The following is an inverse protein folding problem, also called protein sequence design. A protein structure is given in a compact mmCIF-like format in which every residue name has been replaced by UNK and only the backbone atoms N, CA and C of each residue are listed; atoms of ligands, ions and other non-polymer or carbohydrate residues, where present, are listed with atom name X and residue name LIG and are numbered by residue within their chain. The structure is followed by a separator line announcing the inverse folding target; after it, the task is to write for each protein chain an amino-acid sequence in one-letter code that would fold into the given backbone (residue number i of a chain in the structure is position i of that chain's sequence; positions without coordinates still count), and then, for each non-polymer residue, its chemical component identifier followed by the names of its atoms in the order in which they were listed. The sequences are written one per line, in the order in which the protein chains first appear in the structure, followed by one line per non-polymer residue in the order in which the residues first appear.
data_IF_759307602913
#
_entry.id   IF_759307602913
#
_cell.length_a   1.000
_cell.length_b   1.000
_cell.length_c   1.000
_cell.angle_alpha   90.00
_cell.angle_beta   90.00
_cell.angle_gamma   90.00
#
_symmetry.space_group_name_H-M   'P 1'
#
loop_
_entity.id
_entity.type
_entity.pdbx_description
1 polymer ?
#
# COMPACT_ATOMS: atom_id res chain seq x y z
N UNK A 1 -27.38 -24.27 16.95
CA UNK A 1 -26.56 -22.82 16.67
C UNK A 1 -25.30 -22.48 16.63
N UNK A 2 -24.11 -23.08 16.63
CA UNK A 2 -22.69 -22.92 16.80
C UNK A 2 -22.10 -22.72 15.50
N UNK A 3 -22.72 -23.49 14.10
CA UNK A 3 -22.39 -23.06 12.44
C UNK A 3 -21.61 -22.00 12.18
N UNK A 4 -22.72 -20.78 12.58
CA UNK A 4 -22.68 -19.24 12.19
C UNK A 4 -21.53 -18.50 12.62
N UNK A 5 -21.05 -18.48 13.91
CA UNK A 5 -20.14 -17.69 14.39
C UNK A 5 -19.30 -18.19 13.93
N UNK A 6 -18.83 -19.33 14.15
CA UNK A 6 -17.36 -19.88 12.91
C UNK A 6 -16.93 -19.38 11.88
N UNK A 7 -18.30 -19.38 11.12
CA UNK A 7 -17.94 -18.94 9.61
C UNK A 7 -17.60 -17.27 9.95
N UNK A 8 -18.25 -16.53 10.61
CA UNK A 8 -18.47 -15.35 10.15
C UNK A 8 -16.51 -14.92 10.52
N UNK A 9 -16.21 -15.39 12.01
CA UNK A 9 -14.86 -15.36 12.24
C UNK A 9 -13.96 -15.82 11.45
N UNK A 10 -14.15 -16.85 10.33
CA UNK A 10 -13.31 -17.20 9.38
C UNK A 10 -13.35 -16.48 8.41
N UNK A 11 -14.41 -15.69 7.51
CA UNK A 11 -14.60 -14.60 6.97
C UNK A 11 -13.80 -13.68 7.36
N UNK A 12 -14.18 -13.16 8.67
CA UNK A 12 -13.48 -11.74 8.63
C UNK A 12 -11.93 -12.09 8.62
N UNK A 13 -11.37 -13.13 9.64
CA UNK A 13 -9.99 -13.56 9.29
C UNK A 13 -9.22 -13.88 7.72
N UNK A 14 -9.96 -14.17 6.93
CA UNK A 14 -9.83 -14.17 5.18
C UNK A 14 -9.11 -12.85 4.77
N UNK A 15 -10.26 -12.21 5.26
CA UNK A 15 -10.36 -10.53 4.53
C UNK A 15 -9.35 -9.81 5.35
N UNK A 16 -8.89 -9.92 6.04
CA UNK A 16 -8.08 -9.33 6.42
C UNK A 16 -6.27 -9.83 6.46
N UNK A 17 -6.33 -10.96 6.11
CA UNK A 17 -5.26 -12.15 5.47
C UNK A 17 -4.67 -11.29 4.07
N UNK A 18 -6.11 -11.55 3.26
CA UNK A 18 -6.18 -11.03 1.54
C UNK A 18 -5.79 -9.50 1.92
N UNK A 19 -5.71 -8.47 2.66
CA UNK A 19 -5.42 -7.44 2.52
C UNK A 19 -3.85 -7.38 2.80
N UNK A 20 -3.39 -7.73 4.17
CA UNK A 20 -2.34 -8.03 4.64
C UNK A 20 -1.16 -8.49 3.53
N UNK A 21 -1.86 -9.39 3.03
CA UNK A 21 -0.98 -10.22 1.94
C UNK A 21 -0.58 -8.83 0.68
N UNK A 22 -1.79 -8.79 0.54
CA UNK A 22 -1.91 -7.75 -0.61
C UNK A 22 -0.58 -6.27 -0.27
N UNK A 23 -0.78 -5.68 1.09
CA UNK A 23 -0.21 -4.52 1.56
C UNK A 23 1.60 -5.13 1.65
N UNK A 24 1.82 -6.34 2.18
CA UNK A 24 3.46 -6.97 1.81
C UNK A 24 3.32 -7.36 0.43
N UNK A 25 2.75 -7.29 -0.17
CA UNK A 25 3.48 -7.87 -1.80
C UNK A 25 3.46 -5.87 -2.20
N UNK A 26 3.36 -5.47 -2.17
CA UNK A 26 3.78 -3.75 -2.59
C UNK A 26 4.59 -2.96 -1.40
N UNK A 27 5.11 -3.85 -0.12
CA UNK A 27 5.96 -3.79 1.00
C UNK A 27 7.31 -3.95 -0.19
N UNK A 28 6.79 -5.02 -0.72
CA UNK A 28 8.19 -6.33 -0.89
C UNK A 28 9.02 -4.93 -2.13
N UNK A 29 8.17 -4.65 -2.79
CA UNK A 29 8.77 -4.13 -4.17
C UNK A 29 8.96 -2.70 -3.79
N UNK A 30 8.82 -2.02 -2.62
CA UNK A 30 9.47 -1.08 -2.57
C UNK A 30 10.91 -0.90 -1.64
N UNK A 31 11.14 -2.43 -0.72
CA UNK A 31 12.13 -3.27 -0.48
C UNK A 31 13.02 -3.53 -1.43
N UNK A 32 12.84 -4.40 -2.32
CA UNK A 32 13.51 -4.88 -3.16
C UNK A 32 14.21 -3.38 -4.02
N UNK A 33 13.18 -2.22 -4.33
CA UNK A 33 13.73 -1.37 -4.54
C UNK A 33 14.95 -0.23 -4.48
N UNK A 34 14.53 -0.40 -2.56
CA UNK A 34 15.92 0.26 -2.23
C UNK A 34 16.96 -1.02 -1.86
N UNK A 35 16.71 -2.26 -1.91
CA UNK A 35 17.89 -2.75 -2.16
C UNK A 35 18.99 -3.35 -3.32
N UNK A 36 17.79 -2.56 -4.50
CA UNK A 36 18.63 -2.85 -6.10
C UNK A 36 19.14 -1.11 -5.78
N UNK A 37 18.88 -0.25 -5.54
CA UNK A 37 19.98 1.00 -5.14
C UNK A 37 21.18 1.00 -4.82
N UNK A 38 20.81 0.67 -3.67
CA UNK A 38 22.24 0.16 -2.51
C UNK A 38 22.76 -0.63 -3.33
N UNK A 39 22.64 -1.52 -3.74
CA UNK A 39 23.45 -2.73 -4.13
C UNK A 39 23.98 -2.20 -5.87
N UNK A 40 23.43 -1.04 -6.84
CA UNK A 40 24.19 -1.04 -7.49
C UNK A 40 24.20 0.81 -7.38
N UNK A 41 24.75 1.11 -6.56
CA UNK A 41 24.61 2.59 -6.45
C UNK A 41 25.63 3.33 -7.22
N UNK A 42 27.13 2.86 -7.45
CA UNK A 42 27.91 3.76 -8.48
C UNK A 42 27.93 3.24 -9.69
N UNK A 43 26.64 2.27 -9.97
CA UNK A 43 26.35 1.89 -11.38
C UNK A 43 25.54 2.74 -11.90
N UNK A 44 24.20 2.99 -11.08
CA UNK A 44 23.31 4.17 -11.28
C UNK A 44 23.56 5.47 -11.31
N UNK A 45 24.61 6.08 -10.34
CA UNK A 45 25.38 7.02 -10.49
C UNK A 45 26.62 7.70 -11.86
N UNK A 46 26.97 6.62 -11.96
CA UNK A 46 27.42 6.52 -13.31
C UNK A 46 26.71 6.26 -14.65
N UNK A 47 25.85 5.88 -14.99
CA UNK A 47 24.38 5.90 -15.68
C UNK A 47 24.02 6.99 -15.86
N UNK A 48 24.10 7.93 -14.44
CA UNK A 48 23.34 9.47 -14.26
C UNK A 48 21.81 9.23 -14.60
N UNK A 49 21.30 8.46 -13.49
CA UNK A 49 19.88 7.67 -13.64
C UNK A 49 18.99 9.14 -13.18
N UNK A 50 18.15 10.17 -13.66
CA UNK A 50 17.27 10.77 -13.19
C UNK A 50 16.06 10.40 -12.47
N UNK A 51 15.64 10.56 -11.39
CA UNK A 51 15.85 11.99 -10.72
C UNK A 51 17.31 11.85 -9.72
N UNK A 52 17.91 10.31 -9.78
CA UNK A 52 19.41 10.40 -8.72
C UNK A 52 19.12 8.84 -7.91
N UNK A 53 20.04 8.36 -7.48
CA UNK A 53 20.32 6.73 -7.05
C UNK A 53 19.66 6.94 -5.28
N UNK A 54 20.09 8.33 -4.97
CA UNK A 54 19.28 8.30 -3.51
C UNK A 54 18.08 8.50 -3.40
N UNK A 55 17.45 9.17 -4.39
CA UNK A 55 15.80 9.30 -4.40
C UNK A 55 15.30 8.12 -4.71
N UNK A 56 15.72 6.75 -5.14
CA UNK A 56 15.40 5.43 -5.55
C UNK A 56 15.30 4.58 -3.96
N UNK A 57 16.72 5.16 -3.18
CA UNK A 57 16.60 4.81 -1.94
C UNK A 57 15.60 4.91 -1.03
N UNK A 58 15.04 6.49 -1.25
CA UNK A 58 14.13 6.89 -0.02
C UNK A 58 12.72 6.45 -0.58
N UNK A 59 12.92 6.68 -2.03
CA UNK A 59 11.35 6.35 -2.45
C UNK A 59 11.13 4.60 -2.23
N UNK A 60 12.31 3.65 -2.27
CA UNK A 60 11.84 2.12 -1.79
C UNK A 60 11.94 2.23 -0.14
N UNK A 61 12.37 2.74 0.75
CA UNK A 61 12.93 3.08 1.94
C UNK A 61 10.63 3.20 2.33
N UNK A 62 10.38 4.77 2.09
CA UNK A 62 9.46 4.83 2.14
C UNK A 62 8.13 4.23 2.17
N UNK A 63 8.23 3.71 0.62
CA UNK A 63 7.34 2.58 0.57
C UNK A 63 7.06 1.39 1.04
N UNK A 64 8.55 1.00 1.60
CA UNK A 64 8.76 -0.46 1.85
C UNK A 64 8.10 -0.43 3.75
N UNK A 65 8.46 1.06 4.29
CA UNK A 65 7.83 0.98 5.71
C UNK A 65 6.27 1.59 5.55
N UNK A 66 5.91 2.09 4.95
CA UNK A 66 4.42 2.22 5.13
C UNK A 66 3.65 1.22 4.72
N UNK A 67 4.25 -0.12 3.85
CA UNK A 67 2.71 -0.57 3.81
C UNK A 67 3.47 -1.77 4.49
N UNK A 68 4.72 -2.09 5.12
CA UNK A 68 4.81 -3.39 6.00
C UNK A 68 3.69 -2.60 6.99
N UNK A 69 4.09 -1.41 7.63
CA UNK A 69 3.51 -1.14 8.90
C UNK A 69 2.13 -0.91 8.48
N UNK A 70 1.07 -0.93 7.33
CA UNK A 70 0.01 -0.98 7.22
C UNK A 70 -0.46 -2.24 7.59
N UNK A 71 0.37 -3.35 6.72
CA UNK A 71 -0.04 -4.65 7.31
C UNK A 71 0.06 -4.77 8.55
N UNK A 72 1.15 -4.43 9.11
CA UNK A 72 1.49 -4.69 10.45
C UNK A 72 0.09 -4.30 11.82
N UNK A 73 -0.11 -3.18 11.34
CA UNK A 73 -1.51 -2.60 12.74
C UNK A 73 -3.01 -3.07 11.99
N UNK A 74 -3.07 -3.90 10.98
CA UNK A 74 -4.08 -4.34 10.60
C UNK A 74 -4.47 -5.52 11.96
N UNK A 75 -3.63 -6.00 12.42
CA UNK A 75 -3.63 -7.28 13.46
C UNK A 75 -3.65 -6.50 14.65
N UNK A 76 -2.90 -5.09 15.09
CA UNK A 76 -2.23 -4.76 16.46
C UNK A 76 -3.75 -4.41 17.10
N UNK A 77 -4.23 -4.72 18.37
CA UNK A 77 -5.49 -3.40 19.02
C UNK A 77 -4.62 -2.23 19.58
N UNK A 78 -5.12 -1.30 18.38
CA UNK A 78 -5.06 0.07 18.95
C UNK A 78 -5.88 1.05 18.95
N UNK A 79 -5.84 1.76 19.62
CA UNK A 79 -6.84 2.60 20.26
C UNK A 79 -7.55 3.52 19.22
N UNK A 80 -6.42 3.85 18.32
CA UNK A 80 -6.79 4.78 16.73
C UNK A 80 -6.80 3.56 15.35
N UNK A 81 -6.62 2.20 15.30
CA UNK A 81 -6.10 1.29 14.54
C UNK A 81 -6.78 2.36 12.91
N UNK A 82 -8.40 2.30 12.93
CA UNK A 82 -8.86 3.09 11.77
C UNK A 82 -8.03 4.50 11.05
N UNK A 83 -7.46 4.89 12.14
CA UNK A 83 -7.02 6.60 11.96
C UNK A 83 -5.65 5.81 11.25
N UNK A 84 -4.86 5.03 11.91
CA UNK A 84 -3.57 5.13 11.67
C UNK A 84 -3.06 4.30 10.22
N UNK A 85 -4.02 3.06 10.15
CA UNK A 85 -3.87 2.74 9.05
C UNK A 85 -4.62 3.37 7.58
N UNK A 86 -5.87 3.82 7.70
CA UNK A 86 -6.38 5.19 6.95
C UNK A 86 -4.94 5.80 6.31
N UNK A 87 -4.07 6.77 7.20
CA UNK A 87 -3.17 7.70 6.81
C UNK A 87 -2.07 7.27 6.16
N UNK A 88 -1.88 5.41 6.46
CA UNK A 88 -0.63 5.07 5.91
C UNK A 88 -1.35 4.53 4.53
N UNK A 89 -2.35 4.06 4.51
CA UNK A 89 -2.47 3.76 3.14
C UNK A 89 -2.78 5.19 2.40
N UNK A 90 -3.23 6.56 2.68
CA UNK A 90 -3.22 7.33 1.87
C UNK A 90 -1.69 8.11 1.47
N UNK A 91 -0.89 7.71 2.80
CA UNK A 91 0.54 8.64 2.83
C UNK A 91 1.37 8.04 1.52
N UNK A 92 1.19 6.03 1.36
CA UNK A 92 1.36 5.46 0.17
C UNK A 92 1.07 6.14 -0.91
N UNK A 93 -0.43 6.13 -1.39
CA UNK A 93 -0.94 6.29 -2.91
C UNK A 93 -0.76 8.06 -2.51
N UNK A 94 -0.01 8.92 -1.88
CA UNK A 94 0.60 10.43 -2.00
C UNK A 94 1.78 10.21 -2.84
N UNK A 95 2.24 9.56 -2.06
CA UNK A 95 3.59 9.34 -2.21
C UNK A 95 3.82 8.22 -3.93
N UNK A 96 3.17 7.35 -4.45
CA UNK A 96 3.10 7.02 -5.77
C UNK A 96 2.68 7.91 -7.01
N UNK A 97 2.19 8.84 -6.41
CA UNK A 97 1.48 9.51 -6.80
C UNK A 97 2.64 11.26 -7.30
N UNK A 98 3.02 11.31 -6.26
CA UNK A 98 4.55 12.04 -6.12
C UNK A 98 5.51 12.00 -7.17
N UNK A 99 5.57 10.44 -7.04
CA UNK A 99 6.72 9.76 -8.08
C UNK A 99 6.63 9.69 -9.34
N UNK A 100 4.90 9.09 -9.43
CA UNK A 100 4.71 8.90 -10.92
C UNK A 100 4.22 10.66 -11.86
N UNK A 101 3.55 12.05 -11.10
CA UNK A 101 3.63 13.07 -11.95
C UNK A 101 5.07 13.45 -12.34
N UNK A 102 6.03 13.50 -11.07
CA UNK A 102 6.95 14.69 -11.02
C UNK A 102 8.42 13.42 -12.09
N UNK A 103 8.30 12.67 -11.67
CA UNK A 103 9.70 11.67 -12.18
C UNK A 103 9.93 10.51 -12.67
N UNK A 104 8.20 9.94 -13.14
CA UNK A 104 8.34 9.22 -13.86
C UNK A 104 8.14 9.68 -15.25
N UNK A 105 9.69 9.77 -16.18
CA UNK A 105 9.21 10.73 -17.58
C UNK A 105 9.35 9.65 -18.90
N UNK A 106 9.00 8.29 -18.66
CA UNK A 106 8.98 7.46 -19.13
C UNK A 106 7.21 7.63 -20.46
N UNK A 107 7.35 7.20 -21.36
CA UNK A 107 6.35 7.03 -22.37
C UNK A 107 5.00 6.25 -21.76
N UNK A 108 5.40 5.11 -21.33
CA UNK A 108 4.55 4.29 -20.79
C UNK A 108 4.10 4.59 -19.19
N UNK A 109 5.02 5.01 -18.55
CA UNK A 109 4.40 5.98 -17.21
C UNK A 109 3.29 6.57 -17.62
N UNK A 110 3.46 7.89 -19.39
CA UNK A 110 2.37 8.71 -18.96
C UNK A 110 1.21 8.08 -20.22
N UNK A 111 1.69 7.40 -20.56
CA UNK A 111 0.02 6.37 -21.38
C UNK A 111 -1.11 5.65 -20.59
N UNK A 112 -0.06 4.87 -19.69
CA UNK A 112 -0.85 4.72 -18.55
C UNK A 112 -1.77 5.39 -16.98
N UNK A 113 -1.17 6.72 -17.15
CA UNK A 113 -1.55 7.42 -16.22
C UNK A 113 -3.44 6.80 -15.62
N UNK A 114 -4.01 7.34 -16.90
CA UNK A 114 -5.31 6.97 -16.06
C UNK A 114 -5.97 6.18 -15.61
N UNK A 115 -5.07 4.66 -16.15
CA UNK A 115 -5.12 3.35 -15.38
C UNK A 115 -4.97 3.01 -14.14
N UNK A 116 -3.65 3.95 -13.78
CA UNK A 116 -2.72 3.87 -12.68
C UNK A 116 -3.58 4.60 -11.48
N UNK A 117 -4.59 6.05 -12.47
CA UNK A 117 -5.56 6.63 -11.28
C UNK A 117 -6.39 5.57 -10.90
N UNK A 118 -7.13 5.10 -11.59
CA UNK A 118 -8.20 4.23 -11.14
C UNK A 118 -8.12 2.60 -10.25
N UNK A 119 -6.76 2.29 -10.79
CA UNK A 119 -6.73 1.03 -10.16
C UNK A 119 -5.57 1.29 -8.91
N UNK A 120 -4.96 2.67 -8.87
CA UNK A 120 -4.66 2.97 -7.23
C UNK A 120 -5.76 3.32 -6.44
N UNK A 121 -6.47 4.09 -6.42
CA UNK A 121 -7.69 4.42 -6.09
C UNK A 121 -8.44 3.66 -5.75
N UNK A 122 -9.09 2.19 -6.77
CA UNK A 122 -9.68 1.21 -6.90
C UNK A 122 -9.39 0.28 -5.36
N UNK A 123 -7.69 0.34 -5.48
CA UNK A 123 -6.77 -0.73 -5.16
C UNK A 123 -6.91 -0.29 -3.37
N UNK A 124 -6.83 0.83 -2.79
CA UNK A 124 -6.77 1.65 -1.55
C UNK A 124 -8.29 1.47 -1.37
N UNK A 125 -9.25 2.01 -1.95
CA UNK A 125 -11.08 1.82 -1.54
C UNK A 125 -11.33 0.53 -1.38
N UNK A 126 -10.60 -0.76 -1.81
CA UNK A 126 -10.88 -1.84 -1.99
C UNK A 126 -10.28 -2.21 -0.53
N UNK A 127 -9.30 -1.93 -0.14
CA UNK A 127 -8.05 -2.16 0.67
C UNK A 127 -8.49 -1.42 2.31
N UNK A 128 -9.42 -0.45 2.04
CA UNK A 128 -10.54 0.06 3.39
C UNK A 128 -11.19 -0.60 3.23
N UNK A 129 -12.33 -0.98 2.45
CA UNK A 129 -13.45 -1.50 2.45
C UNK A 129 -13.33 -3.09 2.99
N UNK A 130 -12.03 -3.73 3.03
CA UNK A 130 -11.73 -4.82 3.34
C UNK A 130 -11.42 -4.93 4.92
N UNK A 131 -10.84 -4.18 5.21
CA UNK A 131 -10.06 -3.35 6.75
C UNK A 131 -11.17 -3.19 7.66
N UNK A 132 -12.28 -2.20 7.45
CA UNK A 132 -13.20 -1.45 7.98
C UNK A 132 -14.96 -2.65 7.65
N UNK A 133 -15.00 -3.30 6.79
CA UNK A 133 -16.13 -3.77 6.87
C UNK A 133 -17.06 -3.95 7.63
N UNK A 134 -16.92 -4.33 9.07
CA UNK A 134 -17.83 -4.77 9.48
C UNK A 134 -18.27 -3.27 9.97
N UNK A 135 -17.58 -2.31 10.30
CA UNK A 135 -17.94 -0.80 10.89
C UNK A 135 -18.62 -0.24 9.82
N UNK A 136 -18.28 -0.26 8.62
CA UNK A 136 -19.71 0.14 7.46
C UNK A 136 -20.54 -0.51 7.50
N UNK A 137 -20.59 -2.03 7.96
CA UNK A 137 -22.20 -2.65 7.68
C UNK A 137 -22.94 -2.01 9.23
N UNK A 138 -22.37 -1.71 10.01
CA UNK A 138 -23.07 -1.36 11.33
C UNK A 138 -23.73 0.01 10.73
N UNK A 139 -22.92 1.09 10.05
CA UNK A 139 -23.49 2.18 9.77
C UNK A 139 -24.69 2.13 9.08
N UNK A 140 -24.38 1.04 7.83
CA UNK A 140 -25.61 1.22 6.54
C UNK A 140 -26.87 0.21 7.65
N UNK A 141 -26.86 -0.52 8.55
CA UNK A 141 -28.00 -1.67 9.15
C UNK A 141 -28.68 0.04 9.91
N UNK A 142 -28.07 0.74 9.99
CA UNK A 142 -28.74 1.60 11.56
C UNK A 142 -28.66 3.31 10.80
N UNK A 143 -28.83 3.35 9.52
CA UNK A 143 -29.11 4.69 8.75
C UNK A 143 -30.70 4.36 8.01
#
# INVERSE_FOLDING_TARGET
MKSGASRRFRKLHTRLWITVVGLWFVAITGWIRFAHAVANYDLYEALGVQPGTWYLNVNGIITGLVYTLAGLFVFLPITNRKKVITILLFTGLIVYWIDRIFFARSIEAQSTLTFSLVSSAGLTFVAYCLIFWETIKTHIRNG
#
